data_IF_973044784330
#
_entry.id   IF_973044784330
#
_cell.length_a   1.000
_cell.length_b   1.000
_cell.length_c   1.000
_cell.angle_alpha   90.00
_cell.angle_beta   90.00
_cell.angle_gamma   90.00
#
_symmetry.space_group_name_H-M   'P 1'
#
loop_
_entity.id
_entity.type
_entity.pdbx_description
1 polymer ?
#
# COMPACT_ATOMS: atom_id res chain seq x y z
N UNK A 1 -17.91 32.22 17.72
CA UNK A 1 -17.08 31.38 17.82
C UNK A 1 -17.24 29.60 17.75
N UNK A 2 -18.51 29.13 17.19
CA UNK A 2 -19.09 28.21 16.89
C UNK A 2 -18.73 27.61 15.39
N UNK A 3 -18.66 28.54 14.82
CA UNK A 3 -18.39 28.42 13.27
C UNK A 3 -16.68 27.91 13.09
N UNK A 4 -15.94 28.54 13.21
CA UNK A 4 -14.69 28.56 13.36
C UNK A 4 -14.01 26.96 14.34
N UNK A 5 -15.22 26.93 15.45
CA UNK A 5 -14.76 25.83 16.30
C UNK A 5 -15.06 24.55 15.25
N UNK A 6 -16.13 24.29 14.70
CA UNK A 6 -16.57 23.70 13.37
C UNK A 6 -15.58 23.53 12.11
N UNK A 7 -15.28 24.25 12.04
CA UNK A 7 -14.42 24.32 10.80
C UNK A 7 -12.94 23.71 10.58
N UNK A 8 -12.12 24.28 12.07
CA UNK A 8 -10.90 23.30 12.51
C UNK A 8 -11.48 22.41 12.83
N UNK A 9 -12.53 21.30 12.97
CA UNK A 9 -12.74 20.22 13.83
C UNK A 9 -12.88 18.91 12.05
N UNK A 10 -13.07 19.92 10.97
CA UNK A 10 -13.38 19.63 9.76
C UNK A 10 -11.64 19.50 9.22
N UNK A 11 -11.16 20.03 9.56
CA UNK A 11 -9.35 20.64 9.11
C UNK A 11 -8.54 19.20 9.61
N UNK A 12 -8.98 18.68 11.52
CA UNK A 12 -8.67 18.19 11.69
C UNK A 12 -8.58 16.71 11.51
N UNK A 13 -9.72 16.17 11.11
CA UNK A 13 -10.79 14.84 10.73
C UNK A 13 -9.94 14.47 9.25
N UNK A 14 -9.29 15.60 8.17
CA UNK A 14 -9.24 15.25 7.10
C UNK A 14 -7.43 14.90 7.76
N UNK A 15 -6.55 15.95 8.34
CA UNK A 15 -5.50 15.95 8.87
C UNK A 15 -5.57 13.77 8.84
N UNK A 16 -6.41 13.84 10.13
CA UNK A 16 -5.91 12.10 10.62
C UNK A 16 -6.05 11.14 9.44
N UNK A 17 -7.17 10.99 8.81
CA UNK A 17 -7.82 10.52 7.97
C UNK A 17 -6.55 10.25 6.98
N UNK A 18 -5.41 11.46 6.63
CA UNK A 18 -4.87 11.41 5.79
C UNK A 18 -3.12 11.01 6.30
N UNK A 19 -3.07 10.41 7.74
CA UNK A 19 -2.46 10.18 8.36
C UNK A 19 -2.68 8.73 8.32
N UNK A 20 -3.97 7.92 8.51
CA UNK A 20 -4.14 6.82 8.57
C UNK A 20 -3.81 6.14 7.40
N UNK A 21 -4.43 6.96 6.41
CA UNK A 21 -4.37 6.28 4.74
C UNK A 21 -2.49 5.88 4.81
N UNK A 22 -1.77 6.63 4.61
CA UNK A 22 -0.38 6.96 4.31
C UNK A 22 0.22 6.11 5.58
N UNK A 23 -0.04 5.83 6.83
CA UNK A 23 0.44 4.86 7.81
C UNK A 23 -0.16 3.44 7.46
N UNK A 24 -1.04 2.82 7.08
CA UNK A 24 -1.83 1.77 6.30
C UNK A 24 -1.22 1.54 5.31
N UNK A 25 -0.97 1.94 4.71
CA UNK A 25 -0.06 1.62 3.27
C UNK A 25 1.05 1.25 3.29
N UNK A 26 2.05 1.97 4.56
CA UNK A 26 3.23 1.52 4.73
C UNK A 26 3.37 0.34 5.64
N UNK A 27 2.55 -0.01 6.54
CA UNK A 27 2.36 -0.67 7.10
C UNK A 27 2.09 -1.95 6.21
N UNK A 28 1.36 -2.00 5.13
CA UNK A 28 1.20 -2.99 3.98
C UNK A 28 2.05 -3.14 3.47
N UNK A 29 2.79 -1.99 3.11
CA UNK A 29 4.29 -2.22 2.44
C UNK A 29 5.02 -3.34 3.29
N UNK A 30 5.28 -2.98 4.26
CA UNK A 30 6.57 -3.74 5.11
C UNK A 30 6.55 -5.07 5.38
N UNK A 31 4.89 -5.56 5.83
CA UNK A 31 4.24 -6.41 6.60
C UNK A 31 4.79 -7.82 5.06
N UNK A 32 4.39 -6.85 3.57
CA UNK A 32 4.55 -8.14 2.49
C UNK A 32 5.84 -8.57 2.51
N UNK A 33 7.23 -7.45 2.53
CA UNK A 33 7.97 -8.03 2.72
C UNK A 33 8.97 -9.25 3.00
N UNK A 34 8.78 -9.60 4.67
CA UNK A 34 9.04 -11.01 5.01
C UNK A 34 8.21 -12.09 4.70
N UNK A 35 7.17 -11.79 3.96
CA UNK A 35 5.96 -13.15 4.15
C UNK A 35 6.43 -13.60 2.94
N UNK A 36 7.08 -12.85 1.79
CA UNK A 36 6.81 -13.35 0.57
C UNK A 36 7.89 -14.13 0.14
N UNK A 37 8.81 -13.60 0.49
CA UNK A 37 10.41 -14.58 0.86
C UNK A 37 10.49 -15.88 0.86
N UNK A 38 9.63 -15.98 2.75
CA UNK A 38 9.55 -17.34 2.94
C UNK A 38 8.22 -18.30 2.74
N UNK A 39 7.05 -17.27 2.09
CA UNK A 39 6.07 -18.50 1.12
C UNK A 39 6.54 -19.31 0.50
N UNK A 40 7.38 -18.37 -1.07
CA UNK A 40 8.44 -19.41 -2.41
C UNK A 40 9.59 -20.20 -1.36
N UNK A 41 9.91 -19.66 -0.88
CA UNK A 41 11.39 -21.03 0.00
C UNK A 41 10.15 -22.05 0.48
N UNK A 42 8.92 -22.17 1.51
CA UNK A 42 8.62 -23.45 1.94
C UNK A 42 7.86 -24.25 0.88
N UNK A 43 7.05 -23.51 -0.65
CA UNK A 43 6.39 -24.22 -1.48
C UNK A 43 8.25 -24.71 -2.08
N UNK A 44 8.92 -24.82 -2.06
CA UNK A 44 10.26 -24.78 -3.00
C UNK A 44 10.74 -26.06 -2.09
N UNK A 45 11.21 -26.23 -0.43
CA UNK A 45 11.12 -26.90 0.31
C UNK A 45 10.33 -28.48 0.23
N UNK A 46 8.81 -27.85 0.28
CA UNK A 46 7.93 -29.12 0.16
C UNK A 46 8.13 -30.17 -0.96
N UNK A 47 8.13 -29.34 -2.37
CA UNK A 47 8.33 -30.33 -2.94
C UNK A 47 9.82 -30.76 -3.34
N UNK A 48 10.99 -30.26 -2.74
CA UNK A 48 12.29 -30.75 -2.65
C UNK A 48 12.13 -31.94 -1.79
N UNK A 49 11.63 -31.81 -0.38
CA UNK A 49 12.07 -32.78 0.40
C UNK A 49 11.08 -34.00 0.13
N UNK A 50 9.97 -34.19 -0.31
CA UNK A 50 9.19 -35.14 -1.44
C UNK A 50 9.76 -35.82 -2.25
N UNK A 51 10.95 -35.20 -2.95
CA UNK A 51 11.80 -36.04 -4.19
C UNK A 51 12.87 -36.94 -3.39
N UNK A 52 13.50 -35.74 -2.47
CA UNK A 52 14.49 -36.68 -1.89
C UNK A 52 14.32 -37.93 -1.05
N UNK A 53 13.02 -37.88 -0.04
CA UNK A 53 12.87 -38.92 0.22
C UNK A 53 11.98 -40.16 0.07
N UNK A 54 11.74 -39.89 -1.17
CA UNK A 54 11.21 -41.50 -2.33
C UNK A 54 12.89 -42.07 -3.30
N UNK A 55 14.02 -41.17 -2.73
CA UNK A 55 15.28 -42.05 -3.62
C UNK A 55 15.59 -42.98 -3.11
N UNK A 56 16.65 -43.56 -3.91
CA UNK A 56 17.59 -44.51 -3.05
C UNK A 56 18.42 -44.02 -2.38
N UNK A 57 19.45 -44.54 -1.35
CA UNK A 57 20.11 -44.53 -0.21
C UNK A 57 20.94 -44.03 -0.28
N UNK A 58 21.81 -44.80 -1.67
CA UNK A 58 23.15 -44.53 -2.30
C UNK A 58 23.05 -43.13 -3.08
N UNK A 59 21.75 -42.65 -3.70
CA UNK A 59 22.02 -41.00 -4.66
C UNK A 59 21.19 -40.06 -3.41
N UNK A 60 21.47 -40.68 -2.00
CA UNK A 60 20.66 -39.79 -1.32
C UNK A 60 21.91 -38.09 -1.41
N UNK A 61 23.24 -38.56 -1.46
CA UNK A 61 24.64 -38.32 -0.94
C UNK A 61 24.80 -37.29 -2.08
N UNK A 62 24.64 -37.74 -2.84
CA UNK A 62 25.11 -37.17 -4.48
C UNK A 62 24.12 -36.00 -4.37
N UNK A 63 22.98 -36.38 -4.38
CA UNK A 63 21.59 -35.58 -4.33
C UNK A 63 22.06 -34.34 -3.48
N UNK A 64 22.03 -34.68 -2.12
CA UNK A 64 22.52 -33.86 -0.89
C UNK A 64 23.18 -32.55 -1.29
N UNK A 65 24.26 -32.77 -2.52
CA UNK A 65 25.27 -32.45 -2.82
C UNK A 65 24.73 -30.71 -3.82
N UNK A 66 24.19 -31.85 -4.92
CA UNK A 66 23.74 -31.05 -5.89
C UNK A 66 22.17 -30.18 -5.39
N UNK A 67 21.69 -30.24 -4.55
CA UNK A 67 20.53 -29.85 -3.97
C UNK A 67 20.99 -28.42 -3.05
N UNK A 68 22.56 -29.03 -1.98
CA UNK A 68 22.95 -27.51 -1.46
C UNK A 68 23.54 -26.60 -2.84
N UNK A 69 23.73 -27.15 -3.81
CA UNK A 69 24.12 -26.07 -4.97
C UNK A 69 22.92 -25.36 -5.72
N UNK A 70 21.76 -26.30 -6.01
CA UNK A 70 20.62 -26.14 -6.40
C UNK A 70 19.86 -24.87 -5.52
N UNK A 71 20.42 -25.14 -3.95
CA UNK A 71 19.82 -24.05 -3.00
C UNK A 71 20.77 -22.98 -2.95
N UNK A 72 22.23 -22.97 -3.23
CA UNK A 72 22.38 -21.56 -3.25
C UNK A 72 21.99 -21.14 -4.30
N UNK A 73 22.33 -21.69 -5.54
CA UNK A 73 21.10 -21.06 -6.73
C UNK A 73 20.08 -20.30 -6.57
N UNK A 74 19.46 -21.15 -6.13
CA UNK A 74 18.11 -20.70 -6.11
C UNK A 74 17.97 -19.58 -4.96
N UNK A 75 18.55 -19.22 -3.55
CA UNK A 75 19.02 -18.11 -2.74
C UNK A 75 19.41 -17.20 -3.89
N UNK A 76 20.00 -17.16 -4.67
CA UNK A 76 20.82 -16.04 -5.60
C UNK A 76 19.48 -15.82 -6.46
N UNK A 77 18.81 -16.91 -7.02
CA UNK A 77 17.57 -16.06 -7.99
C UNK A 77 16.36 -16.05 -7.43
N UNK A 78 16.37 -16.33 -6.26
CA UNK A 78 15.20 -15.86 -5.09
C UNK A 78 15.66 -13.89 -4.42
N UNK A 79 17.02 -13.97 -4.87
CA UNK A 79 17.22 -12.52 -4.31
C UNK A 79 17.23 -11.53 -4.94
N UNK A 80 17.09 -12.17 -6.72
CA UNK A 80 16.67 -11.48 -7.80
C UNK A 80 15.00 -10.97 -7.43
N UNK A 81 14.42 -12.33 -7.67
CA UNK A 81 12.87 -12.26 -7.62
C UNK A 81 12.23 -11.57 -6.72
N UNK A 82 12.59 -11.34 -5.23
CA UNK A 82 11.97 -10.56 -4.35
C UNK A 82 12.90 -9.07 -4.53
N UNK A 83 13.91 -8.85 -5.08
CA UNK A 83 14.42 -7.33 -5.78
C UNK A 83 13.62 -7.06 -7.15
N UNK A 84 13.25 -7.26 -7.64
CA UNK A 84 11.81 -7.65 -8.77
C UNK A 84 10.91 -7.14 -8.46
N UNK A 85 10.25 -7.47 -7.06
CA UNK A 85 9.16 -7.29 -6.69
C UNK A 85 9.07 -6.51 -5.90
N UNK A 86 9.96 -5.73 -5.24
CA UNK A 86 9.99 -4.86 -4.24
C UNK A 86 10.35 -3.23 -5.06
N UNK A 87 10.85 -3.84 -6.02
CA UNK A 87 11.37 -2.34 -7.10
C UNK A 87 10.10 -2.44 -7.93
N UNK A 88 9.12 -2.92 -7.89
CA UNK A 88 8.19 -3.19 -9.16
C UNK A 88 6.90 -1.67 -8.24
N UNK A 89 6.63 -2.17 -7.13
CA UNK A 89 6.13 -0.98 -6.71
C UNK A 89 6.45 0.43 -7.07
N UNK A 90 8.19 0.78 -6.70
CA UNK A 90 8.66 2.22 -6.81
C UNK A 90 8.43 2.60 -8.29
N UNK A 91 8.96 1.57 -9.01
CA UNK A 91 8.84 1.63 -10.45
C UNK A 91 7.11 2.30 -10.82
N UNK A 92 6.21 1.79 -10.55
CA UNK A 92 5.16 2.21 -10.90
C UNK A 92 4.67 3.28 -10.22
N UNK A 93 4.66 3.38 -8.82
CA UNK A 93 4.65 5.29 -8.36
C UNK A 93 5.41 5.91 -8.72
N UNK A 94 6.55 5.89 -9.26
CA UNK A 94 7.04 7.03 -9.79
C UNK A 94 6.26 7.51 -10.85
N UNK A 95 6.22 6.99 -11.92
CA UNK A 95 5.26 6.75 -13.16
C UNK A 95 3.88 7.23 -12.78
N UNK A 96 2.93 6.97 -11.38
CA UNK A 96 2.10 7.20 -11.10
C UNK A 96 1.84 8.77 -10.56
N UNK A 97 2.76 8.90 -9.69
CA UNK A 97 2.63 10.07 -8.85
C UNK A 97 2.67 11.64 -9.57
N UNK A 98 3.55 11.83 -10.56
CA UNK A 98 2.83 12.99 -11.97
C UNK A 98 1.55 12.96 -12.37
N UNK A 99 1.16 11.78 -12.82
CA UNK A 99 -0.07 11.40 -13.34
C UNK A 99 -1.31 11.59 -12.23
N UNK A 100 -1.25 11.40 -11.33
CA UNK A 100 -1.91 11.88 -9.98
C UNK A 100 -1.94 13.23 -9.83
N UNK A 101 -0.82 13.69 -9.58
CA UNK A 101 -0.31 15.31 -9.62
C UNK A 101 -1.61 15.88 -11.03
N UNK A 102 -1.25 15.73 -12.25
CA UNK A 102 -2.19 16.01 -13.01
C UNK A 102 -3.92 16.13 -12.71
N UNK A 103 -4.26 14.66 -12.14
CA UNK A 103 -5.51 14.10 -11.93
C UNK A 103 -6.10 15.06 -11.20
N UNK A 104 -5.57 15.14 -9.95
CA UNK A 104 -5.77 16.18 -8.57
C UNK A 104 -6.32 17.67 -9.22
N UNK A 105 -5.98 18.00 -9.88
CA UNK A 105 -5.95 19.40 -10.67
C UNK A 105 -7.64 19.32 -11.52
N UNK A 106 -7.98 18.41 -12.03
CA UNK A 106 -9.22 18.12 -12.79
C UNK A 106 -10.48 17.60 -11.81
N UNK A 107 -10.41 16.38 -10.69
CA UNK A 107 -11.26 15.96 -10.41
C UNK A 107 -11.50 16.52 -8.56
N UNK A 108 -10.17 16.94 -8.23
CA UNK A 108 -10.25 17.46 -6.67
C UNK A 108 -9.13 16.10 -6.37
N UNK A 109 -8.95 16.69 -4.82
CA UNK A 109 -8.22 15.70 -4.09
C UNK A 109 -9.04 14.72 -3.18
N UNK A 110 -10.36 15.06 -2.90
CA UNK A 110 -10.94 13.91 -2.35
C UNK A 110 -11.85 12.64 -2.69
N UNK A 111 -11.53 12.57 -4.00
CA UNK A 111 -12.12 11.53 -4.37
C UNK A 111 -10.86 10.59 -5.08
N UNK A 112 -9.58 11.05 -5.54
CA UNK A 112 -8.14 10.29 -5.65
C UNK A 112 -7.78 9.46 -4.29
N UNK A 113 -8.30 10.15 -3.38
CA UNK A 113 -7.57 9.75 -1.72
C UNK A 113 -8.72 8.71 -1.48
N UNK A 114 -9.79 8.43 -1.66
CA UNK A 114 -10.64 7.46 -1.51
C UNK A 114 -10.47 6.57 -2.34
N UNK A 115 -10.78 6.83 -3.93
CA UNK A 115 -10.36 5.86 -4.83
C UNK A 115 -8.69 4.51 -4.86
N UNK A 116 -8.38 5.91 -3.77
CA UNK A 116 -6.30 4.80 -3.20
C UNK A 116 -6.79 4.07 -2.03
N UNK A 117 -7.51 4.20 -1.27
CA UNK A 117 -7.96 3.79 0.10
C UNK A 117 -8.55 2.52 -0.44
N UNK A 118 -9.64 2.62 -1.34
CA UNK A 118 -10.20 1.01 -1.94
C UNK A 118 -9.86 0.55 -2.41
N UNK A 119 -8.93 0.73 -3.36
CA UNK A 119 -7.32 0.04 -4.26
C UNK A 119 -6.65 -0.88 -3.20
N UNK A 120 -6.21 -0.34 -1.87
CA UNK A 120 -5.57 -0.84 -1.43
C UNK A 120 -6.32 -1.73 -0.58
N UNK A 121 -7.25 -1.64 -0.32
CA UNK A 121 -8.06 -2.68 0.19
C UNK A 121 -8.28 -4.10 -0.66
N UNK A 122 -8.41 -3.69 -2.15
CA UNK A 122 -8.36 -4.56 -3.03
C UNK A 122 -7.04 -5.31 -3.13
N UNK A 123 -5.96 -5.01 -3.21
CA UNK A 123 -4.78 -5.56 -2.89
C UNK A 123 -3.94 -5.90 -1.90
N UNK A 124 -4.91 -5.61 -0.50
CA UNK A 124 -4.90 -6.06 0.81
C UNK A 124 -5.71 -7.60 0.28
N UNK A 125 -6.26 -7.95 -0.43
CA UNK A 125 -7.26 -8.68 -0.29
C UNK A 125 -6.27 -9.68 -1.14
N UNK A 126 -6.23 -9.29 -2.39
CA UNK A 126 -5.25 -9.71 -3.37
C UNK A 126 -3.78 -10.62 -2.40
N UNK A 127 -3.13 -9.71 -1.56
CA UNK A 127 -1.98 -10.21 -0.72
C UNK A 127 -2.79 -11.77 0.21
N UNK A 128 -3.25 -11.18 0.76
CA UNK A 128 -4.02 -12.33 1.41
C UNK A 128 -4.58 -13.53 1.22
N UNK A 129 -4.75 -13.82 -0.22
CA UNK A 129 -4.86 -15.02 -1.03
C UNK A 129 -4.26 -15.21 -1.96
N UNK A 130 -3.70 -14.55 -2.44
CA UNK A 130 -2.53 -14.58 -3.32
C UNK A 130 -1.51 -15.82 -3.29
N UNK A 131 -1.44 -17.06 -4.49
CA UNK A 131 -0.84 -17.81 -4.39
C UNK A 131 0.54 -17.73 -4.93
N UNK A 132 0.37 -16.94 -6.32
CA UNK A 132 1.32 -16.71 -7.46
C UNK A 132 2.01 -15.99 -7.13
N UNK A 133 3.43 -15.94 -7.52
CA UNK A 133 4.16 -15.02 -7.84
C UNK A 133 3.80 -13.94 -8.30
N UNK A 134 3.45 -14.32 -9.97
CA UNK A 134 2.50 -13.21 -10.79
C UNK A 134 1.58 -12.04 -10.01
N UNK A 135 0.72 -12.53 -9.41
CA UNK A 135 0.01 -12.43 -8.71
C UNK A 135 0.06 -11.56 -7.66
N UNK A 136 1.12 -11.66 -6.55
CA UNK A 136 1.78 -10.78 -5.91
C UNK A 136 2.27 -9.70 -6.59
N UNK A 137 3.11 -9.93 -7.69
CA UNK A 137 4.04 -8.74 -8.31
C UNK A 137 2.68 -7.84 -9.08
N UNK A 138 1.70 -8.43 -9.37
CA UNK A 138 0.41 -7.33 -10.22
C UNK A 138 -0.05 -6.69 -8.94
N UNK A 139 -0.17 -7.36 -7.73
CA UNK A 139 -0.63 -6.33 -6.60
C UNK A 139 0.19 -5.37 -6.15
N UNK A 140 1.40 -5.87 -5.84
CA UNK A 140 2.77 -4.79 -5.70
C UNK A 140 2.97 -3.70 -6.35
N UNK A 141 2.44 -3.89 -7.92
CA UNK A 141 2.13 -2.89 -9.26
C UNK A 141 1.16 -2.25 -8.90
N UNK A 142 0.06 -2.51 -8.34
CA UNK A 142 -1.28 -1.58 -8.25
C UNK A 142 -0.76 -1.13 -6.78
N UNK A 143 -0.34 -1.56 -5.91
CA UNK A 143 0.26 -0.61 -4.76
C UNK A 143 1.12 0.49 -4.94
N UNK A 144 1.58 0.58 -5.86
CA UNK A 144 2.53 1.89 -6.67
C UNK A 144 1.30 2.72 -6.89
N UNK A 145 0.28 2.54 -7.50
CA UNK A 145 -0.80 2.91 -8.31
C UNK A 145 -1.81 3.94 -7.02
N UNK A 146 -2.30 2.83 -6.00
CA UNK A 146 -3.12 2.95 -4.79
C UNK A 146 -2.18 4.42 -3.82
N UNK A 147 -0.47 3.63 -3.61
CA UNK A 147 0.60 4.65 -3.22
C UNK A 147 0.00 6.44 -3.69
N UNK A 148 0.50 6.36 -4.89
CA UNK A 148 0.39 7.70 -5.75
C UNK A 148 -0.78 8.46 -5.80
N UNK A 149 -1.50 7.56 -5.50
CA UNK A 149 -3.26 8.23 -5.00
C UNK A 149 -3.62 8.98 -3.71
N UNK A 150 -2.84 8.25 -3.03
CA UNK A 150 -3.09 8.32 -1.54
C UNK A 150 -2.13 9.46 -0.95
N UNK A 151 -0.90 9.68 -1.26
CA UNK A 151 0.30 10.20 -1.18
C UNK A 151 0.43 11.85 -1.90
N UNK A 152 0.05 11.62 -3.13
CA UNK A 152 0.10 13.02 -3.59
C UNK A 152 -1.42 13.70 -3.17
N UNK A 153 -2.64 13.03 -3.46
CA UNK A 153 -3.52 13.65 -3.41
C UNK A 153 -4.26 14.52 -1.60
N UNK A 154 -3.53 13.20 -0.71
CA UNK A 154 -3.43 13.61 0.99
C UNK A 154 -2.37 14.69 1.29
N UNK A 155 -1.52 14.76 0.60
CA UNK A 155 -0.66 16.10 0.96
C UNK A 155 -1.19 17.11 0.08
N UNK A 156 -1.71 17.37 -0.98
CA UNK A 156 -2.14 18.21 -1.41
C UNK A 156 -3.59 18.59 -0.79
N UNK A 157 -4.01 17.79 -0.62
CA UNK A 157 -5.22 18.39 0.69
C UNK A 157 -4.76 19.25 1.77
N UNK A 158 -4.07 18.25 2.40
CA UNK A 158 -3.13 19.35 3.62
C UNK A 158 -2.99 20.28 3.14
N UNK A 159 -1.94 20.69 1.61
CA UNK A 159 -0.86 22.05 1.72
C UNK A 159 -2.76 22.95 1.40
N UNK A 160 -3.47 22.39 0.73
CA UNK A 160 -4.59 23.25 0.51
C UNK A 160 -5.68 23.93 1.08
N UNK A 161 -5.44 23.41 2.77
CA UNK A 161 -6.26 24.18 4.06
C UNK A 161 -5.65 25.52 3.94
N UNK A 162 -6.70 26.27 3.89
CA UNK A 162 -6.14 27.67 3.88
C UNK A 162 -6.74 28.27 5.37
N UNK A 163 -6.89 27.91 6.20
CA UNK A 163 -6.69 28.21 7.31
C UNK A 163 -5.51 27.96 8.41
N UNK A 164 -4.42 27.61 7.96
CA UNK A 164 -3.05 27.09 8.43
C UNK A 164 -2.44 27.79 7.86
N UNK A 165 -1.35 28.61 8.73
CA UNK A 165 -0.14 29.54 8.45
C UNK A 165 0.82 28.47 7.91
N UNK A 166 2.12 28.93 7.19
CA UNK A 166 3.11 28.34 6.74
C UNK A 166 3.79 27.66 7.69
N UNK A 167 4.15 27.53 9.06
CA UNK A 167 4.58 27.25 9.92
C UNK A 167 3.47 26.15 10.47
N UNK A 168 2.49 26.12 10.88
CA UNK A 168 1.50 25.31 11.06
C UNK A 168 1.51 23.89 9.75
N UNK A 169 2.02 24.37 8.83
CA UNK A 169 1.63 23.63 7.45
C UNK A 169 2.96 22.61 7.05
N UNK A 170 3.69 23.44 7.65
CA UNK A 170 5.12 22.03 7.80
C UNK A 170 4.91 21.57 8.76
N UNK A 171 4.77 21.82 9.71
CA UNK A 171 4.52 20.72 10.90
C UNK A 171 3.59 19.75 10.69
N UNK A 172 2.52 19.68 10.20
CA UNK A 172 1.48 18.79 10.44
C UNK A 172 2.07 18.31 9.08
N UNK A 173 2.06 18.42 7.56
CA UNK A 173 3.10 18.09 6.95
C UNK A 173 4.21 16.90 7.39
N UNK A 174 5.00 17.58 8.25
CA UNK A 174 5.89 16.53 8.76
C UNK A 174 5.06 15.73 9.70
N UNK A 175 4.50 15.74 10.37
CA UNK A 175 3.74 14.62 10.89
C UNK A 175 3.07 13.56 10.68
N UNK A 176 2.66 14.47 9.19
CA UNK A 176 2.17 12.86 8.32
C UNK A 176 3.24 12.73 7.88
N UNK A 177 3.93 12.77 7.13
CA UNK A 177 5.17 12.04 6.74
C UNK A 177 6.01 11.57 7.71
N UNK A 178 5.60 11.51 9.07
CA UNK A 178 6.22 10.61 9.95
C UNK A 178 5.12 9.47 9.91
N UNK A 179 4.01 9.58 9.56
CA UNK A 179 3.21 7.96 9.89
C UNK A 179 3.74 6.72 9.01
N UNK A 180 4.79 7.81 7.71
CA UNK A 180 5.19 6.37 6.42
C UNK A 180 6.36 5.99 7.58
N UNK A 181 7.29 6.49 8.58
CA UNK A 181 8.56 6.01 9.16
C UNK A 181 7.78 5.19 10.23
N UNK A 182 6.76 5.31 11.00
CA UNK A 182 5.90 4.62 11.87
C UNK A 182 5.10 3.57 11.35
N UNK A 183 4.45 3.67 10.33
CA UNK A 183 4.39 2.00 9.55
C UNK A 183 5.42 1.32 8.93
N UNK A 184 6.25 1.95 8.72
CA UNK A 184 7.52 1.13 8.18
C UNK A 184 7.91 0.13 9.70
N UNK A 185 7.98 0.76 10.71
CA UNK A 185 8.52 0.41 12.32
C UNK A 185 7.81 -0.48 12.70
N UNK A 186 6.02 -0.47 12.45
CA UNK A 186 5.11 -0.93 13.05
C UNK A 186 5.73 -2.52 12.23
N UNK A 187 5.22 -2.59 10.89
CA UNK A 187 5.09 -3.45 9.72
C UNK A 187 5.77 -4.70 9.57
N UNK A 188 7.16 -4.31 10.01
CA UNK A 188 8.28 -5.25 9.73
C UNK A 188 7.99 -5.91 10.76
N UNK A 189 7.93 -6.02 12.58
CA UNK A 189 7.50 -6.82 13.82
C UNK A 189 6.21 -7.65 13.39
N UNK A 190 5.26 -6.40 13.28
CA UNK A 190 3.43 -7.22 12.47
C UNK A 190 4.14 -8.11 11.84
N UNK A 191 4.58 -8.00 10.52
CA UNK A 191 4.84 -9.08 9.57
C UNK A 191 5.23 -10.02 9.91
N UNK A 192 6.13 -10.00 10.81
CA UNK A 192 6.98 -11.48 10.93
C UNK A 192 6.18 -12.28 12.42
N UNK A 193 6.30 -11.82 13.64
CA UNK A 193 5.42 -12.17 14.52
C UNK A 193 4.11 -12.62 14.36
N UNK A 194 2.89 -12.13 13.43
CA UNK A 194 1.86 -12.42 13.06
C UNK A 194 1.77 -13.44 12.07
N UNK A 195 2.56 -13.64 11.38
CA UNK A 195 3.08 -14.97 10.56
C UNK A 195 3.28 -16.31 11.28
N UNK A 196 4.28 -16.01 12.12
CA UNK A 196 4.68 -17.11 12.92
C UNK A 196 3.47 -17.66 14.04
N UNK A 197 2.76 -17.24 14.28
CA UNK A 197 1.98 -17.05 15.32
C UNK A 197 0.64 -17.59 14.71
N UNK A 198 0.30 -17.29 13.90
CA UNK A 198 -1.40 -17.38 13.58
C UNK A 198 -2.01 -17.46 11.93
N UNK A 199 -1.87 -18.43 10.74
CA UNK A 199 -2.09 -18.29 10.18
C UNK A 199 -1.78 -17.25 8.87
N UNK A 200 -1.00 -17.92 7.62
CA UNK A 200 -0.69 -16.28 6.15
C UNK A 200 -1.79 -15.35 6.37
N UNK A 201 -2.85 -15.93 6.28
CA UNK A 201 -4.02 -14.78 6.02
C UNK A 201 -4.30 -13.38 7.17
N UNK A 202 -4.36 -13.68 8.31
CA UNK A 202 -4.52 -12.92 9.24
C UNK A 202 -3.87 -12.06 9.45
N UNK A 203 -2.56 -11.54 9.12
CA UNK A 203 -1.98 -10.05 9.02
C UNK A 203 -2.66 -9.10 8.33
N UNK A 204 -2.89 -10.01 7.29
CA UNK A 204 -3.56 -9.13 5.94
C UNK A 204 -5.40 -8.93 6.27
N UNK A 205 -5.92 -10.20 6.96
CA UNK A 205 -7.19 -9.55 7.50
C UNK A 205 -7.23 -8.02 8.31
N UNK A 206 -6.21 -8.12 9.12
CA UNK A 206 -5.96 -6.89 10.37
C UNK A 206 -6.02 -5.73 9.53
N UNK A 207 -5.46 -5.68 8.44
CA UNK A 207 -5.14 -4.31 8.05
C UNK A 207 -6.59 -4.17 6.95
N UNK A 208 -7.01 -4.88 6.61
CA UNK A 208 -7.97 -4.99 5.78
C UNK A 208 -9.11 -3.98 6.58
N UNK A 209 -9.65 -4.78 7.83
CA UNK A 209 -10.42 -4.11 8.83
C UNK A 209 -9.85 -2.76 9.11
N UNK A 210 -8.44 -2.35 9.58
CA UNK A 210 -8.12 -0.79 9.73
C UNK A 210 -8.41 -0.12 8.72
N UNK A 211 -8.13 -0.75 7.54
CA UNK A 211 -7.86 0.05 6.21
C UNK A 211 -9.37 1.02 6.12
N UNK A 212 -10.00 -0.60 5.96
CA UNK A 212 -12.28 -0.22 5.64
C UNK A 212 -12.50 0.86 7.17
N UNK A 213 -12.29 0.46 8.65
CA UNK A 213 -12.56 1.67 9.37
C UNK A 213 -11.95 2.61 8.79
N UNK A 214 -10.76 3.33 8.26
CA UNK A 214 -10.20 3.87 7.64
C UNK A 214 -10.83 4.77 6.62
N UNK A 215 -11.64 4.04 6.06
CA UNK A 215 -12.34 4.51 4.96
C UNK A 215 -13.93 4.94 4.97
N UNK A 216 -14.46 4.05 6.28
CA UNK A 216 -15.92 4.81 7.01
C UNK A 216 -15.22 6.04 7.17
N UNK A 217 -13.81 6.34 8.12
CA UNK A 217 -13.44 8.03 8.81
C UNK A 217 -13.82 8.48 7.26
N UNK A 218 -12.93 8.28 6.39
CA UNK A 218 -13.53 9.34 4.84
C UNK A 218 -14.16 9.74 4.83
N UNK A 219 -15.74 8.94 4.64
CA UNK A 219 -16.76 8.81 4.17
C UNK A 219 -17.18 9.54 5.15
N UNK A 220 -17.08 9.79 6.44
CA UNK A 220 -17.64 10.46 7.35
C UNK A 220 -17.09 12.20 7.31
N UNK A 221 -15.48 11.59 6.83
CA UNK A 221 -15.57 13.43 6.95
C UNK A 221 -15.60 14.23 5.67
N UNK A 222 -15.05 13.55 4.79
CA UNK A 222 -15.52 13.70 3.26
C UNK A 222 -17.17 14.10 2.98
N UNK A 223 -17.68 15.14 3.45
CA UNK A 223 -18.92 15.05 2.71
C UNK A 223 -19.48 15.28 1.36
N UNK A 224 -19.27 13.94 0.88
CA UNK A 224 -19.68 13.61 -0.85
C UNK A 224 -20.77 14.11 -1.59
N UNK A 225 -20.25 15.37 -1.77
CA UNK A 225 -21.84 16.05 -3.15
C UNK A 225 -21.29 15.83 -4.30
N UNK A 226 -21.55 14.56 -4.41
CA UNK A 226 -20.94 14.08 -5.90
C UNK A 226 -21.38 14.74 -6.78
N UNK A 227 -22.60 15.04 -7.16
CA UNK A 227 -23.14 16.08 -8.18
C UNK A 227 -22.32 17.57 -8.30
N UNK A 228 -22.00 18.01 -7.04
CA UNK A 228 -21.30 19.25 -7.34
C UNK A 228 -19.90 18.94 -8.01
N UNK A 229 -19.08 17.86 -7.63
CA UNK A 229 -17.96 18.18 -8.12
C UNK A 229 -18.24 17.27 -9.78
N UNK A 230 -18.92 16.50 -9.95
CA UNK A 230 -18.96 16.09 -10.97
C UNK A 230 -19.78 17.40 -12.16
N UNK A 231 -20.71 18.32 -11.76
CA UNK A 231 -20.60 19.77 -11.89
C UNK A 231 -19.47 21.03 -12.59
N UNK A 232 -18.72 20.82 -11.72
CA UNK A 232 -17.50 21.29 -12.02
C UNK A 232 -16.82 20.78 -12.79
N UNK A 233 -16.90 19.46 -12.85
CA UNK A 233 -16.03 18.52 -13.59
C UNK A 233 -16.48 19.12 -15.68
N UNK A 234 -17.86 19.29 -15.10
CA UNK A 234 -18.81 19.55 -16.84
C UNK A 234 -18.02 20.67 -17.17
N UNK A 235 -18.28 21.84 -16.42
CA UNK A 235 -18.04 23.26 -15.97
C UNK A 235 -16.58 23.65 -16.60
N UNK A 236 -15.97 22.75 -16.38
CA UNK A 236 -14.33 23.19 -16.68
C UNK A 236 -14.18 22.39 -18.31
N UNK A 237 -14.76 21.41 -18.36
CA UNK A 237 -14.02 20.56 -19.74
C UNK A 237 -15.10 21.03 -20.97
N UNK A 238 -15.91 21.82 -20.51
CA UNK A 238 -17.14 23.07 -21.30
C UNK A 238 -16.17 24.19 -21.90
N UNK A 239 -15.67 24.69 -20.77
CA UNK A 239 -15.00 26.19 -20.47
C UNK A 239 -13.48 25.88 -21.89
N UNK A 240 -12.89 25.02 -21.96
CA UNK A 240 -11.49 24.69 -22.71
C UNK A 240 -12.25 24.43 -24.06
N UNK A 241 -13.28 23.64 -24.11
CA UNK A 241 -13.70 23.90 -25.43
C UNK A 241 -14.26 24.65 -26.37
N UNK A 242 -14.09 26.26 -26.19
CA UNK A 242 -15.07 26.96 -26.50
C UNK A 242 -14.27 28.39 -26.48
N UNK A 243 -12.95 28.00 -26.42
CA UNK A 243 -11.89 28.72 -25.96
C UNK A 243 -10.83 28.53 -27.58
#
# INVERSE_FOLDING_TARGET
MSFLSQSMESDLGVIVVVYLSLFLDNVLLTVVVPIIPEHLYLQWITNTSSIVNNATREDQSFLQRSLMKIKLQTLENENETIGILLSSKAIVQLFMNPLVGILTSYIGYNLPIFLGSVLLILISVLFAYGETFSTLLIARSLQGTASALISVSGMCLIANQKHMSDLKRSKVMGLVMGSIALGVLIGYPFGGVLYDFVDKSLPFNVIICAISFNLGLQLYTFNFNLEEQVKNFYKYYFKTKLN
#
